data_IF_357513431310
#
_entry.id   IF_357513431310
#
_cell.length_a   1.000
_cell.length_b   1.000
_cell.length_c   1.000
_cell.angle_alpha   90.00
_cell.angle_beta   90.00
_cell.angle_gamma   90.00
#
_symmetry.space_group_name_H-M   'P 1'
#
loop_
_entity.id
_entity.type
_entity.pdbx_description
1 polymer ?
#
# COMPACT_ATOMS: atom_id res chain seq x y z
N UNK A 1 34.06 23.83 19.73
CA UNK A 1 33.30 23.09 18.85
C UNK A 1 31.76 23.45 20.18
N UNK A 2 31.47 24.29 19.47
CA UNK A 2 29.80 24.91 19.79
C UNK A 2 29.40 23.62 20.30
N UNK A 3 28.57 23.53 21.64
CA UNK A 3 27.36 22.43 22.28
C UNK A 3 26.19 23.12 21.52
N UNK A 4 26.19 24.57 20.61
CA UNK A 4 25.04 24.23 19.53
C UNK A 4 24.85 22.91 18.48
N UNK A 5 25.25 21.87 18.17
CA UNK A 5 25.11 20.97 17.63
C UNK A 5 23.74 19.65 18.12
N UNK A 6 23.90 19.95 19.68
CA UNK A 6 23.63 18.92 20.61
C UNK A 6 22.26 19.15 20.91
N UNK A 7 21.45 20.43 20.72
CA UNK A 7 20.59 21.15 21.04
C UNK A 7 19.69 21.60 19.61
N UNK A 8 20.53 21.19 18.36
CA UNK A 8 19.32 21.40 17.23
C UNK A 8 19.39 20.17 16.44
N UNK A 9 20.47 19.24 16.71
CA UNK A 9 20.06 17.38 16.51
C UNK A 9 18.96 17.28 15.92
N UNK A 10 17.53 17.72 16.14
CA UNK A 10 16.17 17.16 16.28
C UNK A 10 15.45 18.12 15.32
N UNK A 11 16.04 18.67 15.15
CA UNK A 11 15.04 19.81 13.86
C UNK A 11 15.67 19.27 12.36
N UNK A 12 16.99 18.87 11.77
CA UNK A 12 17.53 18.59 11.00
C UNK A 12 16.78 17.17 10.76
N UNK A 13 16.83 16.22 11.94
CA UNK A 13 15.97 14.69 11.43
C UNK A 13 14.56 14.75 10.80
N UNK A 14 13.76 15.72 11.44
CA UNK A 14 12.42 16.50 11.30
C UNK A 14 12.44 16.94 9.50
N UNK A 15 13.35 18.07 9.02
CA UNK A 15 13.79 18.19 7.77
C UNK A 15 13.78 17.38 7.13
N UNK A 16 14.43 16.44 7.38
CA UNK A 16 14.74 15.08 6.65
C UNK A 16 13.98 13.77 6.08
N UNK A 17 13.07 14.03 7.41
CA UNK A 17 12.10 13.50 7.36
C UNK A 17 10.39 13.78 6.42
N UNK A 18 10.50 15.42 6.26
CA UNK A 18 9.88 16.22 5.70
C UNK A 18 10.20 16.26 4.27
N UNK A 19 11.18 16.28 3.72
CA UNK A 19 12.07 16.17 2.29
C UNK A 19 12.06 15.05 2.09
N UNK A 20 10.66 13.90 1.92
CA UNK A 20 10.76 12.42 1.02
C UNK A 20 12.06 11.88 1.14
N UNK A 21 12.30 11.62 2.24
CA UNK A 21 13.59 10.66 2.20
C UNK A 21 13.86 9.36 1.47
N UNK A 22 13.50 9.08 0.36
CA UNK A 22 14.34 8.10 -0.52
C UNK A 22 15.50 8.46 -1.03
N UNK A 23 16.31 7.23 -0.27
CA UNK A 23 17.79 7.10 -0.87
C UNK A 23 18.89 7.91 0.12
N UNK A 24 19.43 7.28 1.07
CA UNK A 24 20.70 7.13 2.13
C UNK A 24 20.58 6.21 2.68
N UNK A 25 20.62 5.12 2.67
CA UNK A 25 21.05 3.63 4.12
C UNK A 25 21.12 2.17 3.30
N UNK A 26 21.33 2.05 1.85
CA UNK A 26 21.74 0.42 1.42
C UNK A 26 23.34 1.16 0.59
N UNK A 27 23.64 1.89 0.37
CA UNK A 27 25.28 1.87 -0.14
C UNK A 27 26.47 1.84 0.63
N UNK A 28 26.08 -0.02 1.02
CA UNK A 28 27.16 -0.63 1.15
C UNK A 28 26.60 -2.03 0.81
N UNK A 29 27.16 -2.85 0.43
CA UNK A 29 27.39 -4.28 0.23
C UNK A 29 25.79 -4.96 0.13
N UNK A 30 24.70 -4.00 -0.99
CA UNK A 30 23.93 -5.54 -0.96
C UNK A 30 23.27 -5.25 -2.40
N UNK A 31 22.89 -6.11 -2.92
CA UNK A 31 22.12 -5.74 -4.16
C UNK A 31 21.25 -4.80 -4.51
N UNK A 32 21.49 -3.83 -5.49
CA UNK A 32 20.51 -2.77 -5.88
C UNK A 32 19.14 -2.70 -5.27
N UNK A 33 18.45 -1.83 -4.24
CA UNK A 33 17.32 -1.64 -4.29
C UNK A 33 16.07 -2.40 -5.35
N UNK A 34 16.75 -1.99 -6.54
CA UNK A 34 15.83 -2.43 -7.83
C UNK A 34 15.66 -4.61 -7.99
N UNK A 35 17.19 -4.53 -7.75
CA UNK A 35 17.02 -5.99 -7.69
C UNK A 35 16.49 -6.71 -7.10
N UNK A 36 16.14 -6.15 -5.44
CA UNK A 36 15.71 -6.66 -4.45
C UNK A 36 14.21 -6.88 -4.81
N UNK A 37 13.67 -5.59 -5.31
CA UNK A 37 12.20 -5.20 -5.28
C UNK A 37 11.60 -6.47 -6.81
N UNK A 38 12.67 -6.82 -7.39
CA UNK A 38 12.17 -7.39 -8.77
C UNK A 38 12.57 -9.38 -8.36
N UNK A 39 13.42 -8.97 -7.52
CA UNK A 39 13.41 -10.68 -6.76
C UNK A 39 12.27 -11.07 -5.59
N UNK A 40 12.08 -9.71 -5.09
CA UNK A 40 10.35 -9.72 -4.12
C UNK A 40 9.61 -10.60 -4.89
N UNK A 41 9.04 -9.23 -6.37
CA UNK A 41 8.09 -9.31 -7.19
C UNK A 41 8.02 -10.84 -7.80
N UNK A 42 9.04 -11.53 -8.11
CA UNK A 42 9.44 -13.03 -8.69
C UNK A 42 8.77 -13.86 -8.04
N UNK A 43 9.40 -14.12 -6.74
CA UNK A 43 9.08 -14.85 -5.74
C UNK A 43 7.52 -14.97 -5.45
N UNK A 44 6.93 -13.84 -5.16
CA UNK A 44 5.40 -13.54 -4.80
C UNK A 44 4.81 -13.65 -5.91
N UNK A 45 4.98 -13.48 -7.28
CA UNK A 45 4.65 -14.46 -8.25
C UNK A 45 4.32 -15.84 -8.03
N UNK A 46 5.38 -16.31 -8.03
CA UNK A 46 5.53 -18.20 -7.46
C UNK A 46 4.59 -18.50 -6.61
N UNK A 47 4.60 -17.71 -5.11
CA UNK A 47 3.87 -18.28 -3.97
C UNK A 47 2.19 -17.88 -4.61
N UNK A 48 2.33 -17.17 -5.24
CA UNK A 48 0.83 -16.54 -5.42
C UNK A 48 0.15 -17.76 -6.41
N UNK A 49 0.88 -18.25 -7.30
CA UNK A 49 0.37 -19.42 -8.41
C UNK A 49 0.66 -20.48 -7.72
N UNK A 50 1.41 -20.68 -6.44
CA UNK A 50 1.42 -22.15 -5.65
C UNK A 50 0.45 -22.62 -4.67
N UNK A 51 0.31 -21.29 -4.04
CA UNK A 51 -1.02 -20.62 -3.37
C UNK A 51 -2.56 -21.23 -3.96
N UNK A 52 -2.81 -20.49 -5.54
CA UNK A 52 -3.85 -20.54 -6.01
C UNK A 52 -4.29 -22.11 -6.90
N UNK A 53 -3.31 -22.66 -7.35
CA UNK A 53 -3.29 -24.42 -7.52
C UNK A 53 -3.73 -25.21 -6.47
N UNK A 54 -3.60 -24.68 -5.48
CA UNK A 54 -3.61 -26.09 -3.89
C UNK A 54 -5.58 -25.73 -3.81
N UNK A 55 -6.25 -24.85 -4.42
CA UNK A 55 -7.35 -24.28 -3.93
C UNK A 55 -8.98 -25.03 -4.42
N UNK A 56 -9.37 -26.01 -3.37
CA UNK A 56 -10.54 -26.63 -3.88
C UNK A 56 -11.22 -26.05 -4.83
N UNK A 57 -12.25 -26.55 -6.03
CA UNK A 57 -12.85 -25.92 -6.70
C UNK A 57 -14.57 -25.44 -6.13
N UNK A 58 -14.76 -25.93 -5.22
CA UNK A 58 -15.99 -25.13 -4.44
C UNK A 58 -15.59 -23.78 -4.11
N UNK A 59 -14.37 -23.14 -3.91
CA UNK A 59 -13.65 -22.01 -3.29
C UNK A 59 -13.63 -20.92 -4.86
N UNK A 60 -13.70 -21.13 -5.94
CA UNK A 60 -12.83 -20.44 -7.10
C UNK A 60 -13.57 -19.34 -6.86
N UNK A 61 -15.25 -19.17 -6.73
CA UNK A 61 -16.20 -17.67 -7.14
C UNK A 61 -15.58 -16.32 -5.93
N UNK A 62 -15.82 -17.51 -4.52
CA UNK A 62 -15.21 -16.51 -2.90
C UNK A 62 -13.73 -16.55 -3.53
N UNK A 63 -12.76 -17.16 -4.12
CA UNK A 63 -11.20 -16.37 -4.01
C UNK A 63 -11.71 -15.58 -4.86
N UNK A 64 -11.94 -15.85 -6.41
CA UNK A 64 -12.29 -14.39 -7.59
C UNK A 64 -12.92 -13.27 -7.01
N UNK A 65 -13.83 -12.92 -5.89
CA UNK A 65 -14.14 -12.07 -4.73
C UNK A 65 -13.18 -11.64 -3.69
N UNK A 66 -12.67 -12.86 -3.50
CA UNK A 66 -11.54 -12.56 -1.92
C UNK A 66 -10.37 -11.50 -2.85
N UNK A 67 -9.67 -12.28 -4.11
CA UNK A 67 -8.45 -11.76 -4.85
C UNK A 67 -8.67 -9.79 -5.00
N UNK A 68 -10.60 -9.40 -5.27
CA UNK A 68 -10.80 -8.29 -5.60
C UNK A 68 -10.79 -7.14 -3.99
N UNK A 69 -11.14 -7.91 -3.14
CA UNK A 69 -10.47 -7.28 -1.96
C UNK A 69 -9.01 -6.99 -2.14
N UNK A 70 -8.49 -7.67 -2.06
CA UNK A 70 -6.62 -7.66 -1.65
C UNK A 70 -6.20 -6.43 -2.78
N UNK A 71 -6.71 -6.10 -3.82
CA UNK A 71 -5.94 -5.43 -5.01
C UNK A 71 -6.67 -3.99 -4.42
N UNK A 72 -7.78 -3.86 -3.03
CA UNK A 72 -7.61 -2.50 -2.46
C UNK A 72 -6.12 -2.61 -1.63
N UNK A 73 -5.05 -2.93 -1.89
CA UNK A 73 -3.91 -2.22 -1.35
C UNK A 73 -3.22 -1.10 -1.94
N UNK A 74 -4.26 -0.45 -2.95
CA UNK A 74 -3.99 1.16 -3.60
C UNK A 74 -4.58 1.74 -3.00
N UNK A 75 -4.82 1.61 -1.66
CA UNK A 75 -5.40 2.40 -0.53
C UNK A 75 -3.71 3.01 0.27
N UNK A 76 -3.10 2.23 0.23
CA UNK A 76 -1.89 2.67 0.38
C UNK A 76 -0.79 3.71 -0.25
N UNK A 77 -1.13 3.64 -1.85
CA UNK A 77 -0.87 4.60 -2.47
C UNK A 77 -1.65 5.81 -2.55
N UNK A 78 -3.12 5.57 -2.41
CA UNK A 78 -3.70 6.98 -2.32
C UNK A 78 -3.75 7.69 -1.24
N UNK A 79 -3.64 6.77 -0.07
CA UNK A 79 -3.20 7.91 1.22
C UNK A 79 -1.70 8.39 0.65
N UNK A 80 -0.82 8.21 1.01
CA UNK A 80 0.09 8.75 -0.05
C UNK A 80 0.01 10.06 -0.88
N UNK A 81 -0.41 9.85 -1.71
CA UNK A 81 -0.97 11.00 -2.65
C UNK A 81 -1.91 12.02 -2.23
N UNK A 82 -2.92 11.75 -1.61
CA UNK A 82 -4.13 12.67 -0.42
C UNK A 82 -3.07 13.43 0.25
N UNK A 83 -2.06 12.48 1.16
CA UNK A 83 -1.47 13.37 2.46
C UNK A 83 -0.04 14.39 1.48
N UNK A 84 -0.17 14.31 0.67
CA UNK A 84 1.58 15.23 -0.22
C UNK A 84 1.23 16.42 -0.19
N UNK A 85 0.15 17.03 0.57
CA UNK A 85 -0.15 18.63 1.01
C UNK A 85 -0.98 19.33 0.62
N UNK A 86 -1.69 20.32 1.05
CA UNK A 86 -3.09 21.02 0.86
C UNK A 86 -2.89 22.53 -0.17
N UNK A 87 -2.72 22.65 -0.77
CA UNK A 87 -3.01 23.86 -2.22
C UNK A 87 -4.36 24.09 -2.53
N UNK A 88 -3.97 25.50 -2.55
CA UNK A 88 -5.27 26.32 -3.23
C UNK A 88 -5.82 25.15 -4.52
N UNK A 89 -7.24 25.05 -4.56
CA UNK A 89 -7.78 24.32 -5.20
C UNK A 89 -7.51 24.35 -7.34
N UNK A 90 -7.37 25.56 -7.25
CA UNK A 90 -6.97 26.44 -8.53
C UNK A 90 -5.42 26.06 -9.11
N UNK A 91 -4.41 25.32 -8.03
CA UNK A 91 -3.22 25.09 -8.19
C UNK A 91 -3.41 23.30 -8.96
N UNK A 92 -2.15 22.83 -9.41
CA UNK A 92 -2.03 21.70 -9.94
C UNK A 92 -1.85 20.67 -8.59
N UNK A 93 -1.13 21.23 -7.12
CA UNK A 93 -1.28 20.48 -6.25
C UNK A 93 -2.69 20.60 -5.33
N UNK A 94 -3.53 21.40 -5.72
CA UNK A 94 -5.01 21.42 -5.38
C UNK A 94 -5.70 20.14 -5.82
N UNK A 95 -5.69 20.17 -7.28
CA UNK A 95 -5.91 18.93 -8.57
C UNK A 95 -5.44 17.66 -7.61
N UNK A 96 -4.52 17.35 -7.68
CA UNK A 96 -3.65 16.69 -6.92
C UNK A 96 -4.18 15.92 -5.71
N UNK A 97 -4.30 16.85 -4.81
CA UNK A 97 -5.32 16.66 -3.12
C UNK A 97 -6.24 16.09 -3.70
N UNK A 98 -7.50 16.85 -4.58
CA UNK A 98 -8.59 16.43 -4.83
C UNK A 98 -8.95 15.00 -5.22
N UNK A 99 -7.64 14.35 -6.13
CA UNK A 99 -7.94 13.48 -7.29
C UNK A 99 -7.49 12.16 -5.77
N UNK A 100 -6.58 12.59 -5.04
CA UNK A 100 -6.13 11.97 -4.13
C UNK A 100 -7.01 11.63 -3.13
N UNK A 101 -8.11 12.26 -2.91
CA UNK A 101 -9.32 11.86 -1.91
C UNK A 101 -9.87 11.49 -2.51
N UNK A 102 -10.64 11.21 -3.98
CA UNK A 102 -11.31 10.65 -4.45
C UNK A 102 -10.71 9.35 -4.85
N UNK A 103 -9.52 9.45 -4.95
CA UNK A 103 -8.83 7.56 -4.96
C UNK A 103 -8.36 6.57 -3.39
N UNK A 104 -8.73 7.69 -2.37
CA UNK A 104 -8.73 7.20 -1.02
C UNK A 104 -10.33 6.90 -0.76
N UNK A 105 -11.20 7.46 -1.58
CA UNK A 105 -12.79 7.18 -1.53
C UNK A 105 -12.82 5.88 -2.40
N UNK A 106 -12.42 5.62 -3.69
CA UNK A 106 -12.96 4.31 -4.29
C UNK A 106 -12.00 3.29 -3.89
N UNK A 107 -10.53 3.14 -3.15
CA UNK A 107 -9.76 2.26 -2.63
C UNK A 107 -10.55 1.52 -1.39
N UNK A 108 -11.21 2.68 -0.65
CA UNK A 108 -12.10 2.36 0.69
C UNK A 108 -13.03 1.15 0.25
N UNK A 109 -13.69 1.38 -1.36
CA UNK A 109 -14.74 1.34 -1.87
C UNK A 109 -14.33 -0.52 -2.09
N UNK A 110 -13.40 -0.39 -2.85
CA UNK A 110 -12.66 -1.76 -3.11
C UNK A 110 -12.47 -2.32 -2.03
N UNK A 111 -12.01 -2.14 -1.10
CA UNK A 111 -11.49 -2.85 0.21
C UNK A 111 -12.83 -3.35 0.47
N UNK A 112 -13.51 -2.37 1.46
CA UNK A 112 -15.14 -2.44 2.22
C UNK A 112 -16.11 -3.59 1.45
N UNK A 113 -15.78 -3.73 -0.02
CA UNK A 113 -16.59 -4.18 -0.72
C UNK A 113 -16.55 -5.76 -0.98
N UNK A 114 -15.41 -6.06 -0.93
CA UNK A 114 -14.79 -7.01 -1.27
C UNK A 114 -14.32 -7.81 -0.04
N UNK A 115 -14.17 -7.37 0.84
CA UNK A 115 -14.55 -7.85 2.01
C UNK A 115 -16.37 -8.36 2.51
N UNK A 116 -16.97 -7.69 1.82
CA UNK A 116 -18.12 -7.17 2.77
C UNK A 116 -18.64 -8.95 1.79
N UNK A 117 -18.70 -8.56 0.42
CA UNK A 117 -19.15 -9.97 -0.77
C UNK A 117 -18.40 -11.48 -0.09
N UNK A 118 -17.29 -11.33 0.33
CA UNK A 118 -16.41 -12.62 0.24
C UNK A 118 -16.77 -13.01 1.91
N UNK A 119 -17.43 -12.37 2.49
CA UNK A 119 -17.87 -12.89 3.85
C UNK A 119 -19.11 -13.80 3.34
N UNK A 120 -19.75 -12.87 2.78
CA UNK A 120 -21.65 -13.45 2.60
C UNK A 120 -21.18 -14.96 1.92
N UNK A 121 -19.95 -14.35 0.86
CA UNK A 121 -20.13 -16.19 0.10
C UNK A 121 -19.44 -17.41 0.85
N UNK A 122 -18.39 -16.66 1.48
CA UNK A 122 -18.06 -17.75 3.56
C UNK A 122 -19.11 -18.10 3.75
N UNK A 123 -19.89 -16.99 4.45
CA UNK A 123 -20.78 -17.77 4.99
C UNK A 123 -21.72 -18.88 4.66
N UNK A 124 -22.07 -19.42 3.33
CA UNK A 124 -22.37 -20.16 3.16
C UNK A 124 -21.86 -21.77 2.97
N UNK A 125 -20.67 -21.69 3.47
CA UNK A 125 -20.04 -23.07 3.78
C UNK A 125 -19.98 -23.43 5.34
N UNK A 126 -20.51 -22.51 6.44
CA UNK A 126 -20.97 -22.76 7.48
C UNK A 126 -21.47 -23.92 7.53
N UNK A 127 -21.82 -24.93 8.45
CA UNK A 127 -22.85 -25.81 8.71
C UNK A 127 -23.43 -24.56 10.04
N UNK A 128 -24.80 -25.09 9.62
CA UNK A 128 -26.16 -24.40 10.26
C UNK A 128 -25.82 -25.64 11.65
N UNK A 129 -25.90 -25.62 12.59
CA UNK A 129 -25.56 -25.69 13.74
C UNK A 129 -27.67 -25.53 14.06
#
# INVERSE_FOLDING_TARGET
MSWAFLQNGWLWAIETAAAGGETAAAEAAGPAPIVINVAIFVLACFVGYEVITKIPPLLHTPLMSGSNAISGITLVGSLVVAGSGFASLWSRDGLISALGFFAVLFATINVVGGFVVTDRMLGMFKRKD
#
